data_IF_076946305117
#
_entry.id   IF_076946305117
#
_cell.length_a   1.000
_cell.length_b   1.000
_cell.length_c   1.000
_cell.angle_alpha   90.00
_cell.angle_beta   90.00
_cell.angle_gamma   90.00
#
_symmetry.space_group_name_H-M   'P 1'
#
loop_
_entity.id
_entity.type
_entity.pdbx_description
1 polymer ?
#
# COMPACT_ATOMS: atom_id res chain seq x y z
N UNK A 1 -36.21 2.94 -10.03
CA UNK A 1 -35.07 2.26 -10.33
C UNK A 1 -33.66 3.17 -10.84
N UNK A 2 -33.64 4.25 -10.14
CA UNK A 2 -32.27 5.12 -10.53
C UNK A 2 -31.33 5.33 -9.58
N UNK A 3 -31.61 5.02 -8.49
CA UNK A 3 -31.15 5.11 -7.01
C UNK A 3 -30.30 3.89 -6.64
N UNK A 4 -30.20 2.94 -6.92
CA UNK A 4 -29.44 2.03 -6.79
C UNK A 4 -28.16 1.67 -7.56
N UNK A 5 -28.40 2.22 -8.69
CA UNK A 5 -27.00 2.40 -9.53
C UNK A 5 -26.19 3.61 -9.19
N UNK A 6 -26.72 4.61 -8.93
CA UNK A 6 -25.31 5.62 -8.08
C UNK A 6 -24.80 4.79 -6.93
N UNK A 7 -25.40 4.62 -6.08
CA UNK A 7 -24.60 3.72 -4.96
C UNK A 7 -23.59 2.56 -4.90
N UNK A 8 -24.17 1.66 -6.68
CA UNK A 8 -22.98 1.14 -6.86
C UNK A 8 -21.45 1.54 -7.70
N UNK A 9 -22.09 2.66 -7.95
CA UNK A 9 -20.87 3.71 -8.76
C UNK A 9 -19.59 4.38 -7.79
N UNK A 10 -20.15 4.62 -6.38
CA UNK A 10 -19.82 5.32 -5.50
C UNK A 10 -18.96 3.84 -4.72
N UNK A 11 -19.09 2.72 -4.56
CA UNK A 11 -18.58 1.41 -3.94
C UNK A 11 -17.49 1.27 -5.34
N UNK A 12 -17.49 1.64 -6.18
CA UNK A 12 -16.34 1.39 -7.06
C UNK A 12 -15.47 2.03 -6.97
N UNK A 13 -15.28 2.98 -6.55
CA UNK A 13 -14.17 4.12 -6.62
C UNK A 13 -13.24 3.89 -4.98
N UNK A 14 -13.49 3.00 -4.54
CA UNK A 14 -12.65 2.93 -3.20
C UNK A 14 -11.49 1.73 -3.74
N UNK A 15 -10.47 2.22 -3.46
CA UNK A 15 -9.52 0.84 -3.81
C UNK A 15 -9.83 -0.73 -3.72
N UNK A 16 -9.62 -1.58 -4.53
CA UNK A 16 -10.67 -3.06 -4.26
C UNK A 16 -11.88 -3.34 -4.86
N UNK A 17 -12.22 -2.04 -6.01
CA UNK A 17 -13.73 -2.46 -6.16
C UNK A 17 -13.79 -3.01 -7.24
N UNK A 18 -12.18 -2.81 -8.35
CA UNK A 18 -12.35 -2.95 -9.60
C UNK A 18 -12.47 -4.50 -9.73
N UNK A 19 -11.81 -5.54 -8.92
CA UNK A 19 -12.09 -7.33 -8.73
C UNK A 19 -13.16 -7.47 -8.86
N UNK A 20 -13.38 -8.00 -9.87
CA UNK A 20 -14.69 -8.97 -10.00
C UNK A 20 -16.09 -8.69 -10.09
N UNK A 21 -16.93 -8.89 -11.27
CA UNK A 21 -18.48 -8.75 -10.58
C UNK A 21 -18.44 -9.72 -9.25
N UNK A 22 -19.89 -9.29 -8.45
CA UNK A 22 -20.43 -10.18 -7.71
C UNK A 22 -20.42 -11.65 -7.91
N UNK A 23 -19.53 -12.62 -8.02
CA UNK A 23 -19.49 -14.10 -8.27
C UNK A 23 -19.05 -14.66 -6.71
N UNK A 24 -19.98 -15.56 -6.19
CA UNK A 24 -19.52 -15.88 -4.68
C UNK A 24 -18.00 -16.67 -5.20
N UNK A 25 -17.54 -16.39 -4.25
CA UNK A 25 -15.93 -16.61 -4.02
C UNK A 25 -16.16 -17.90 -3.54
N UNK A 26 -15.56 -19.24 -4.18
CA UNK A 26 -15.65 -20.46 -4.10
C UNK A 26 -15.02 -20.46 -2.34
N UNK A 27 -15.48 -21.41 -2.03
CA UNK A 27 -14.92 -22.21 -1.01
C UNK A 27 -13.43 -22.14 -0.74
N UNK A 28 -12.72 -21.54 0.00
CA UNK A 28 -11.12 -21.77 0.23
C UNK A 28 -11.07 -23.66 0.24
N UNK A 29 -10.06 -24.24 -0.14
CA UNK A 29 -9.58 -25.39 0.34
C UNK A 29 -8.80 -25.15 1.51
N UNK A 30 -8.49 -25.40 2.88
CA UNK A 30 -8.06 -25.07 3.51
C UNK A 30 -6.04 -25.58 3.21
N UNK A 31 -5.47 -24.59 3.26
CA UNK A 31 -3.81 -25.13 3.29
C UNK A 31 -3.53 -25.89 4.55
N UNK A 32 -2.50 -27.11 3.85
CA UNK A 32 -1.97 -27.29 4.77
C UNK A 32 -0.92 -26.26 5.71
N UNK A 33 -1.02 -26.49 7.04
CA UNK A 33 -0.68 -25.07 7.80
C UNK A 33 1.36 -25.38 7.52
N UNK A 34 2.12 -24.18 7.07
CA UNK A 34 3.47 -24.47 7.09
C UNK A 34 4.12 -24.63 8.69
N UNK A 35 5.11 -25.44 8.89
CA UNK A 35 5.40 -26.18 9.86
C UNK A 35 6.43 -24.98 10.83
N UNK A 36 6.98 -23.98 10.02
CA UNK A 36 8.07 -23.00 10.14
C UNK A 36 7.20 -21.78 10.35
N UNK A 37 7.18 -20.63 11.45
CA UNK A 37 7.04 -19.39 11.36
C UNK A 37 8.02 -18.17 10.29
N UNK A 38 7.29 -17.18 9.35
CA UNK A 38 8.38 -16.78 8.70
C UNK A 38 9.08 -16.01 9.50
N UNK A 39 10.39 -15.16 9.69
CA UNK A 39 11.26 -14.62 10.47
C UNK A 39 10.77 -13.10 10.51
N UNK A 40 9.65 -12.91 9.87
CA UNK A 40 9.16 -11.19 10.12
C UNK A 40 7.50 -11.51 9.61
N UNK A 41 6.88 -11.43 10.58
CA UNK A 41 5.56 -11.37 10.10
C UNK A 41 4.97 -10.73 8.74
N UNK A 42 4.01 -11.19 8.05
CA UNK A 42 3.59 -10.87 7.19
C UNK A 42 2.99 -9.11 7.23
N UNK A 43 3.12 -8.34 6.56
CA UNK A 43 3.10 -7.02 7.00
C UNK A 43 1.06 -6.56 6.24
N UNK A 44 0.63 -7.11 5.47
CA UNK A 44 -0.23 -7.14 4.78
C UNK A 44 -0.92 -7.87 5.13
N UNK A 45 -1.30 -8.92 6.18
CA UNK A 45 -2.35 -9.87 6.83
C UNK A 45 -2.70 -9.07 8.43
N UNK A 46 -3.86 -9.11 8.30
CA UNK A 46 -4.34 -8.42 9.56
C UNK A 46 -5.68 -9.22 9.38
N UNK A 47 -5.17 -9.93 11.03
CA UNK A 47 -6.49 -11.14 11.36
C UNK A 47 -6.95 -9.83 12.66
N UNK A 48 -7.96 -9.40 13.06
CA UNK A 48 -8.82 -8.57 14.36
C UNK A 48 -9.22 -9.81 14.45
N UNK A 49 -9.18 -10.49 15.72
CA UNK A 49 -10.20 -10.92 16.82
C UNK A 49 -10.56 -10.73 17.50
N UNK A 50 -12.10 -10.25 17.77
CA UNK A 50 -12.94 -9.94 18.23
C UNK A 50 -13.45 -11.22 19.45
N UNK A 51 -13.52 -11.05 20.70
CA UNK A 51 -14.53 -11.72 21.48
C UNK A 51 -15.85 -11.58 21.22
N UNK A 52 -17.11 -12.16 22.18
CA UNK A 52 -18.47 -12.23 22.32
C UNK A 52 -18.75 -10.73 22.81
N UNK A 53 -17.59 -10.03 23.87
CA UNK A 53 -17.97 -9.36 24.68
C UNK A 53 -17.64 -7.78 23.44
N UNK A 54 -16.82 -8.03 23.05
CA UNK A 54 -16.30 -6.84 22.20
C UNK A 54 -16.98 -6.36 21.03
N UNK A 55 -17.89 -7.41 20.63
CA UNK A 55 -19.22 -7.67 19.71
C UNK A 55 -20.18 -6.93 20.16
N UNK A 56 -20.87 -7.10 20.74
CA UNK A 56 -21.59 -6.95 21.73
C UNK A 56 -21.26 -5.50 22.19
N UNK A 57 -20.59 -4.78 22.58
CA UNK A 57 -20.06 -3.68 22.77
C UNK A 57 -20.31 -2.97 21.32
N UNK A 58 -19.28 -3.43 20.65
CA UNK A 58 -19.47 -2.65 18.88
C UNK A 58 -20.86 -2.48 18.61
N UNK A 59 -21.84 -3.40 18.98
CA UNK A 59 -23.15 -3.56 18.44
C UNK A 59 -24.29 -2.29 19.02
N UNK A 60 -23.97 -2.23 20.31
CA UNK A 60 -24.37 -1.61 21.56
C UNK A 60 -24.68 -0.04 21.06
N UNK A 61 -23.00 0.27 21.13
CA UNK A 61 -22.18 1.01 20.92
C UNK A 61 -22.61 1.88 19.67
N UNK A 62 -22.14 0.78 18.66
CA UNK A 62 -22.82 1.45 16.87
C UNK A 62 -24.36 2.07 16.84
N UNK A 63 -25.20 1.35 17.30
CA UNK A 63 -26.40 1.83 17.18
C UNK A 63 -26.18 3.52 17.21
N UNK A 64 -25.50 3.98 18.31
CA UNK A 64 -25.78 5.30 19.16
C UNK A 64 -24.66 6.29 18.19
N UNK A 65 -23.35 5.48 18.32
CA UNK A 65 -22.70 6.85 17.86
C UNK A 65 -21.85 6.47 16.47
N UNK A 66 -22.45 5.66 15.88
CA UNK A 66 -22.16 5.49 14.22
C UNK A 66 -22.98 6.41 13.66
N UNK A 67 -24.60 6.60 13.71
CA UNK A 67 -25.20 7.55 13.03
C UNK A 67 -24.73 9.31 13.28
N UNK A 68 -24.51 9.32 14.83
CA UNK A 68 -23.87 10.56 14.81
C UNK A 68 -22.71 10.99 14.46
N UNK A 69 -21.97 10.08 14.14
CA UNK A 69 -20.52 10.57 13.91
C UNK A 69 -20.84 10.63 12.58
N UNK A 70 -21.56 9.73 11.64
CA UNK A 70 -21.36 9.60 10.06
C UNK A 70 -22.34 11.42 10.07
N UNK A 71 -23.32 11.81 10.57
CA UNK A 71 -23.94 12.66 10.57
C UNK A 71 -22.74 13.73 10.94
N UNK A 72 -22.16 14.11 11.67
CA UNK A 72 -21.13 14.89 11.92
C UNK A 72 -19.77 15.52 10.82
N UNK A 73 -19.68 13.95 10.50
CA UNK A 73 -18.11 13.70 9.46
C UNK A 73 -19.21 14.49 8.10
N UNK A 74 -20.06 14.28 7.92
CA UNK A 74 -21.04 14.63 6.18
C UNK A 74 -21.17 16.16 6.36
N UNK A 75 -21.63 16.54 7.61
CA UNK A 75 -21.66 18.28 8.06
C UNK A 75 -20.50 18.88 7.60
N UNK A 76 -19.78 18.33 8.10
CA UNK A 76 -17.96 18.70 8.36
C UNK A 76 -17.81 18.92 6.85
N UNK A 77 -17.43 17.98 5.60
CA UNK A 77 -17.09 17.75 4.84
C UNK A 77 -17.95 18.72 3.85
N UNK A 78 -18.97 18.88 4.18
CA UNK A 78 -19.85 20.04 3.50
C UNK A 78 -19.94 21.55 3.64
N UNK A 79 -19.67 21.91 5.00
CA UNK A 79 -18.74 22.90 5.52
C UNK A 79 -17.80 23.81 4.93
N UNK A 80 -16.98 22.41 4.79
CA UNK A 80 -15.75 22.81 4.27
C UNK A 80 -15.44 22.84 2.72
N UNK A 81 -16.44 22.36 1.89
CA UNK A 81 -16.45 22.32 0.77
C UNK A 81 -16.46 23.27 -0.17
N UNK A 82 -17.35 24.50 0.47
CA UNK A 82 -17.03 26.52 0.02
C UNK A 82 -15.73 26.40 0.46
N UNK A 83 -14.98 26.30 1.73
CA UNK A 83 -13.81 26.64 1.55
C UNK A 83 -12.43 26.43 0.56
N UNK A 84 -12.49 25.35 0.30
CA UNK A 84 -12.24 24.10 -0.57
C UNK A 84 -12.51 25.16 -2.14
N UNK A 85 -13.36 25.51 -2.10
CA UNK A 85 -14.17 25.51 -3.77
C UNK A 85 -13.25 27.17 -3.71
N UNK A 86 -13.50 27.96 -3.18
CA UNK A 86 -12.90 29.67 -2.97
C UNK A 86 -11.58 29.20 -3.02
N UNK A 87 -10.56 28.35 -2.20
CA UNK A 87 -9.08 28.45 -2.52
C UNK A 87 -8.36 27.94 -3.54
N UNK A 88 -9.40 26.70 -4.16
CA UNK A 88 -9.26 26.27 -5.91
C UNK A 88 -9.92 27.06 -6.91
N UNK A 89 -10.81 28.27 -6.58
CA UNK A 89 -11.74 29.14 -7.85
C UNK A 89 -10.45 29.99 -8.52
N UNK A 90 -10.52 29.59 -10.02
CA UNK A 90 -10.14 30.40 -11.34
C UNK A 90 -8.38 29.49 -10.91
N UNK A 91 -8.20 28.62 -10.64
CA UNK A 91 -7.28 27.82 -10.38
C UNK A 91 -7.39 26.74 -11.75
N UNK A 92 -6.19 26.38 -12.60
CA UNK A 92 -6.14 25.42 -13.21
C UNK A 92 -6.48 23.94 -12.87
N UNK A 93 -6.52 23.01 -13.74
CA UNK A 93 -6.68 21.35 -13.00
C UNK A 93 -5.26 20.71 -12.78
N UNK A 94 -4.33 21.67 -13.18
CA UNK A 94 -3.25 21.76 -13.71
C UNK A 94 -2.11 22.81 -13.04
N UNK A 95 -1.93 22.43 -11.67
CA UNK A 95 -1.60 24.46 -11.22
C UNK A 95 0.26 23.97 -11.56
N UNK A 96 0.56 25.52 -12.40
CA UNK A 96 2.12 25.47 -12.28
C UNK A 96 2.73 26.28 -11.45
N UNK A 97 1.85 27.17 -10.57
CA UNK A 97 2.21 28.01 -9.24
C UNK A 97 1.69 27.78 -7.88
N UNK A 98 1.99 27.92 -6.87
CA UNK A 98 1.61 27.78 -5.56
C UNK A 98 0.18 28.28 -5.83
N UNK A 99 -1.02 27.80 -5.20
CA UNK A 99 -1.97 28.79 -4.53
C UNK A 99 -1.25 29.78 -3.31
N UNK A 100 -1.67 31.00 -3.39
CA UNK A 100 -1.19 32.02 -2.66
C UNK A 100 -2.25 33.41 -2.31
N UNK A 101 -1.99 34.34 -1.34
CA UNK A 101 -2.07 35.22 -1.26
C UNK A 101 -3.74 34.60 -0.53
N UNK A 102 -4.69 35.80 -0.30
CA UNK A 102 -5.52 36.24 0.65
C UNK A 102 -6.71 34.91 0.62
N UNK A 103 -6.96 34.30 -0.31
CA UNK A 103 -7.42 33.06 -0.64
C UNK A 103 -7.01 31.75 0.61
N UNK A 104 -5.44 31.30 0.50
CA UNK A 104 -5.00 30.74 1.46
C UNK A 104 -4.76 31.16 2.58
N UNK A 105 -4.87 32.15 2.96
CA UNK A 105 -4.38 33.19 4.03
C UNK A 105 -5.87 32.84 4.49
N UNK A 106 -6.98 32.85 4.14
CA UNK A 106 -8.59 32.72 4.47
C UNK A 106 -8.61 31.18 5.06
N UNK A 107 -8.40 30.52 4.08
CA UNK A 107 -8.92 28.66 3.51
C UNK A 107 -8.26 28.13 4.44
N UNK A 108 -6.95 28.26 4.36
CA UNK A 108 -6.06 27.34 5.19
C UNK A 108 -6.29 27.08 6.71
N UNK A 109 -6.73 28.21 7.46
CA UNK A 109 -6.62 28.13 8.68
C UNK A 109 -8.16 27.40 9.17
N UNK A 110 -9.11 27.40 8.45
CA UNK A 110 -10.60 26.98 8.51
C UNK A 110 -10.67 25.62 8.04
N UNK A 111 -9.73 25.49 6.61
CA UNK A 111 -9.91 23.71 6.71
C UNK A 111 -8.86 22.97 7.12
N UNK A 112 -7.77 23.77 7.83
CA UNK A 112 -6.66 23.01 9.07
C UNK A 112 -7.80 22.65 10.25
N UNK A 113 -9.28 23.86 10.89
CA UNK A 113 -9.72 23.33 11.98
C UNK A 113 -10.44 22.34 11.65
N UNK A 114 -11.17 22.62 10.41
CA UNK A 114 -12.56 21.42 10.21
C UNK A 114 -11.59 20.18 9.91
N UNK A 115 -10.47 20.03 9.37
CA UNK A 115 -9.76 18.99 9.59
C UNK A 115 -9.62 18.07 10.79
N UNK A 116 -9.26 19.15 11.70
CA UNK A 116 -9.14 18.41 13.48
C UNK A 116 -10.25 17.70 13.86
N UNK A 117 -11.33 18.82 13.85
CA UNK A 117 -13.09 18.97 13.56
C UNK A 117 -13.52 17.14 13.18
N UNK A 118 -12.99 17.08 12.01
CA UNK A 118 -13.74 15.80 11.01
C UNK A 118 -12.45 14.70 12.27
N UNK A 119 -11.60 14.65 12.21
CA UNK A 119 -11.56 13.72 12.79
C UNK A 119 -11.66 13.16 14.46
N UNK A 120 -11.92 14.45 14.88
CA UNK A 120 -12.57 14.11 16.33
C UNK A 120 -13.55 13.68 16.25
N UNK A 121 -14.69 14.37 15.23
CA UNK A 121 -15.69 13.67 15.20
C UNK A 121 -15.88 12.25 15.02
N UNK A 122 -14.95 11.20 14.06
CA UNK A 122 -14.48 10.14 14.04
C UNK A 122 -14.75 9.48 14.83
N UNK A 123 -14.23 9.86 16.33
CA UNK A 123 -13.94 9.74 17.58
C UNK A 123 -12.10 9.24 17.72
N UNK A 124 -11.34 9.94 17.20
CA UNK A 124 -10.40 10.51 17.11
C UNK A 124 -9.58 11.18 18.34
N UNK A 125 -8.63 10.85 19.26
CA UNK A 125 -8.10 11.24 19.96
C UNK A 125 -6.58 11.87 19.40
N UNK A 126 -6.17 12.77 19.16
CA UNK A 126 -5.04 12.93 17.93
C UNK A 126 -3.74 13.71 19.42
N UNK A 127 -2.46 12.94 19.55
CA UNK A 127 -1.73 13.04 20.98
C UNK A 127 -0.37 13.70 19.27
N UNK A 128 0.15 14.91 19.91
CA UNK A 128 0.95 15.96 18.85
C UNK A 128 2.54 15.73 20.15
N UNK A 129 3.56 15.19 19.34
CA UNK A 129 4.76 15.28 19.79
C UNK A 129 5.80 15.74 18.73
N UNK A 130 7.17 16.15 19.08
CA UNK A 130 7.55 17.35 18.00
C UNK A 130 7.35 18.17 17.22
N UNK A 131 8.23 19.27 16.81
CA UNK A 131 8.02 20.22 16.53
C UNK A 131 8.03 20.36 14.79
N UNK A 132 7.20 20.70 14.10
CA UNK A 132 6.93 20.68 12.80
C UNK A 132 7.76 22.00 12.10
N UNK A 133 8.25 21.58 11.43
CA UNK A 133 9.76 21.70 10.19
C UNK A 133 9.15 22.95 9.14
N UNK A 134 9.65 23.79 9.28
CA UNK A 134 9.48 25.11 8.01
C UNK A 134 9.93 24.85 6.99
N UNK A 135 8.77 25.26 5.94
CA UNK A 135 9.06 24.89 4.64
C UNK A 135 10.24 24.98 4.25
N UNK A 136 11.29 25.76 4.69
CA UNK A 136 12.69 25.73 4.45
C UNK A 136 13.31 25.19 4.83
N UNK A 137 13.10 24.40 6.04
CA UNK A 137 14.07 23.37 7.05
C UNK A 137 13.90 21.79 6.71
N UNK A 138 12.91 21.89 5.55
CA UNK A 138 12.34 20.21 5.43
C UNK A 138 11.50 20.39 4.26
N UNK A 139 11.38 20.34 3.16
CA UNK A 139 10.61 20.58 2.36
C UNK A 139 9.47 19.14 1.66
N UNK A 140 9.76 18.35 2.06
CA UNK A 140 9.03 16.92 2.01
C UNK A 140 9.18 15.71 3.75
N UNK A 141 7.81 16.18 3.78
CA UNK A 141 7.66 14.95 5.01
C UNK A 141 7.56 13.20 4.48
N UNK A 142 7.94 12.92 5.31
CA UNK A 142 8.02 11.36 5.00
C UNK A 142 6.86 10.39 6.12
N UNK A 143 5.86 9.57 6.20
CA UNK A 143 5.29 9.43 6.76
C UNK A 143 5.04 7.81 7.22
N UNK A 144 5.40 7.43 8.17
CA UNK A 144 5.08 6.18 8.73
C UNK A 144 5.11 5.46 9.82
N UNK A 145 4.47 4.37 9.80
CA UNK A 145 3.97 3.24 9.11
C UNK A 145 2.72 4.05 7.85
N UNK A 146 2.51 3.05 7.06
CA UNK A 146 1.14 3.57 6.17
C UNK A 146 0.50 2.80 6.48
N UNK A 147 -1.10 2.65 7.77
CA UNK A 147 -1.22 1.27 7.89
C UNK A 147 -3.31 1.92 7.25
N UNK A 148 -2.99 2.98 7.08
CA UNK A 148 -5.03 3.07 7.21
C UNK A 148 -5.07 4.50 6.32
N UNK A 149 -5.95 4.75 5.79
CA UNK A 149 -6.33 5.49 4.96
C UNK A 149 -6.63 6.76 6.59
N UNK A 150 -7.20 6.31 7.50
CA UNK A 150 -7.04 7.50 8.26
C UNK A 150 -5.28 8.08 9.19
N UNK A 151 -4.44 7.35 8.29
CA UNK A 151 -3.18 8.40 8.21
C UNK A 151 -2.81 9.29 7.83
N UNK A 152 -4.04 9.94 6.90
CA UNK A 152 -4.65 11.59 6.60
C UNK A 152 -4.71 12.80 7.83
N UNK A 153 -4.58 11.98 8.87
CA UNK A 153 -4.35 12.62 10.05
C UNK A 153 -3.16 13.40 10.12
N UNK A 154 -1.81 12.72 9.93
CA UNK A 154 -0.59 13.40 9.73
C UNK A 154 -0.81 14.68 8.26
N UNK A 155 -1.54 14.60 7.66
CA UNK A 155 -1.84 15.86 7.08
C UNK A 155 -2.24 17.06 7.41
N UNK A 156 -3.33 16.79 8.18
CA UNK A 156 -3.91 17.99 8.95
C UNK A 156 -2.99 18.59 10.11
N UNK A 157 -2.06 17.55 10.79
CA UNK A 157 -1.47 17.22 11.97
C UNK A 157 -0.44 18.73 11.54
N UNK A 158 -0.17 18.42 10.18
CA UNK A 158 1.71 19.10 9.46
C UNK A 158 1.01 20.08 8.92
N UNK A 159 -0.25 20.80 8.97
CA UNK A 159 -0.79 21.90 8.23
C UNK A 159 -1.01 22.05 6.86
N UNK A 160 -1.47 20.70 6.49
CA UNK A 160 -2.01 20.29 5.42
C UNK A 160 -1.47 21.05 4.32
N UNK A 161 0.11 19.92 4.00
CA UNK A 161 1.17 20.06 3.13
C UNK A 161 0.36 19.42 1.80
N UNK A 162 0.63 19.59 0.77
CA UNK A 162 0.74 19.22 -0.68
C UNK A 162 0.82 17.31 -0.04
N UNK A 163 0.15 16.54 -1.00
CA UNK A 163 0.31 15.16 -1.22
C UNK A 163 0.44 14.82 -2.16
N UNK A 164 0.74 13.37 -2.44
CA UNK A 164 0.86 12.45 -3.40
C UNK A 164 -0.33 11.56 -3.49
N UNK A 165 -1.08 11.85 -4.70
CA UNK A 165 -2.64 11.45 -4.72
C UNK A 165 -2.40 10.80 -5.80
N UNK A 166 -3.46 9.90 -5.65
CA UNK A 166 -3.79 8.91 -7.63
C UNK A 166 -4.93 9.97 -8.02
N UNK A 167 -5.29 9.83 -9.65
CA UNK A 167 -5.81 10.90 -10.08
C UNK A 167 -6.70 10.66 -9.82
N UNK A 168 -7.66 9.54 -9.73
CA UNK A 168 -9.20 9.05 -9.31
C UNK A 168 -9.70 9.65 -8.25
N UNK A 169 -8.69 9.84 -7.35
CA UNK A 169 -9.22 10.68 -5.81
C UNK A 169 -9.84 11.87 -5.91
N UNK A 170 -8.83 12.81 -7.00
CA UNK A 170 -9.81 14.27 -7.34
C UNK A 170 -11.08 14.54 -8.11
N UNK A 171 -11.19 12.75 -8.39
CA UNK A 171 -12.71 13.04 -9.37
C UNK A 171 -14.09 12.16 -8.15
N UNK A 172 -13.10 12.06 -7.49
CA UNK A 172 -14.73 12.05 -6.33
C UNK A 172 -15.41 13.00 -5.95
N UNK A 173 -16.84 13.02 -5.97
CA UNK A 173 -17.49 13.98 -5.66
C UNK A 173 -17.27 14.53 -4.13
N UNK A 174 -17.41 15.91 -3.99
CA UNK A 174 -16.75 16.89 -2.85
C UNK A 174 -15.33 16.77 -2.12
N UNK A 175 -15.20 15.20 -2.00
CA UNK A 175 -13.69 15.40 -1.84
C UNK A 175 -12.65 15.33 -2.89
N UNK A 176 -12.63 15.26 -3.94
CA UNK A 176 -11.93 15.96 -5.28
C UNK A 176 -11.42 17.19 -4.70
N UNK A 177 -12.37 17.86 -4.51
CA UNK A 177 -12.44 19.71 -4.61
C UNK A 177 -11.43 19.50 -3.43
N UNK A 178 -11.69 19.10 -1.72
CA UNK A 178 -11.10 19.55 -1.09
C UNK A 178 -9.57 19.05 -0.76
N UNK A 179 -9.12 17.75 -1.75
CA UNK A 179 -8.12 17.17 -2.12
C UNK A 179 -7.49 18.47 -3.28
N UNK A 180 -7.86 18.74 -3.88
CA UNK A 180 -7.54 19.90 -5.12
C UNK A 180 -6.69 21.32 -4.01
N UNK A 181 -7.63 21.36 -2.67
CA UNK A 181 -7.49 22.63 -2.22
C UNK A 181 -5.92 22.30 -1.47
N UNK A 182 -5.49 20.88 -1.74
CA UNK A 182 -4.03 20.43 -0.78
C UNK A 182 -2.91 20.97 -1.73
N UNK A 183 -3.10 21.28 -3.09
CA UNK A 183 -2.76 21.31 -4.22
C UNK A 183 -2.02 19.63 -4.49
N UNK A 184 -2.41 18.97 -4.95
CA UNK A 184 -1.61 17.35 -4.86
C UNK A 184 -0.97 17.15 -5.73
N UNK A 185 0.36 16.15 -5.69
CA UNK A 185 1.08 15.88 -6.69
C UNK A 185 0.25 14.54 -6.98
N UNK A 186 -0.14 14.61 -8.59
CA UNK A 186 -0.84 13.48 -9.40
C UNK A 186 0.06 12.15 -9.98
N UNK A 187 -0.82 11.20 -8.97
CA UNK A 187 0.01 9.97 -10.27
C UNK A 187 -0.97 9.32 -10.92
N UNK A 188 -1.41 8.79 -12.03
CA UNK A 188 -1.87 7.88 -12.47
C UNK A 188 -0.80 6.46 -12.95
N UNK A 189 -1.87 5.29 -12.64
CA UNK A 189 -1.69 4.12 -13.21
C UNK A 189 -1.69 3.79 -14.58
N UNK A 190 -2.65 4.62 -15.36
CA UNK A 190 -2.56 4.18 -16.72
C UNK A 190 -2.07 5.11 -17.76
N UNK A 191 -1.35 5.96 -17.33
CA UNK A 191 -0.32 6.92 -18.22
C UNK A 191 1.28 5.76 -17.53
N UNK A 192 2.01 5.62 -18.69
CA UNK A 192 3.20 5.06 -18.19
C UNK A 192 4.53 6.17 -17.82
N UNK A 193 4.30 7.50 -18.12
CA UNK A 193 5.02 8.24 -18.18
C UNK A 193 4.20 8.94 -16.88
N UNK A 194 3.65 8.74 -16.28
CA UNK A 194 2.78 9.70 -14.99
C UNK A 194 3.93 9.20 -13.42
N UNK A 195 4.46 8.13 -13.50
CA UNK A 195 5.63 8.02 -12.12
C UNK A 195 6.83 9.09 -12.53
N UNK A 196 7.12 8.78 -13.78
CA UNK A 196 8.21 10.03 -14.20
C UNK A 196 7.88 11.46 -14.29
N UNK A 197 6.38 11.84 -14.45
CA UNK A 197 5.88 13.38 -14.33
C UNK A 197 5.74 13.65 -12.82
N UNK A 198 5.39 12.58 -11.76
CA UNK A 198 5.19 12.83 -10.66
C UNK A 198 6.78 13.21 -9.61
N UNK A 199 7.69 12.04 -10.02
CA UNK A 199 9.03 12.53 -9.51
C UNK A 199 9.51 13.90 -10.01
N UNK A 200 9.50 14.35 -11.53
CA UNK A 200 9.40 15.61 -11.70
C UNK A 200 9.01 16.68 -10.87
N UNK A 201 7.49 16.72 -10.74
CA UNK A 201 6.74 17.66 -9.54
C UNK A 201 7.19 17.73 -8.61
N UNK A 202 7.28 16.29 -7.66
CA UNK A 202 8.17 16.28 -6.29
C UNK A 202 9.42 17.54 -6.14
N UNK A 203 10.58 17.45 -7.46
CA UNK A 203 11.99 17.43 -7.41
C UNK A 203 11.27 19.15 -7.67
N UNK A 204 10.71 19.50 -8.92
CA UNK A 204 10.42 20.98 -8.47
C UNK A 204 9.83 21.81 -7.51
N UNK A 205 8.80 21.23 -6.86
CA UNK A 205 8.35 21.54 -5.52
C UNK A 205 8.90 21.77 -4.13
N UNK A 206 10.01 20.44 -4.49
CA UNK A 206 10.92 20.51 -3.33
C UNK A 206 11.84 21.15 -3.06
N UNK A 207 12.72 21.44 -4.54
CA UNK A 207 13.40 22.16 -4.85
C UNK A 207 13.24 23.72 -4.86
N UNK A 208 11.80 24.65 -4.86
CA UNK A 208 11.60 25.87 -5.02
C UNK A 208 11.89 26.78 -3.64
N UNK A 209 12.79 25.83 -2.63
CA UNK A 209 12.97 26.98 -1.81
C UNK A 209 12.07 27.98 -0.63
N UNK A 210 10.91 26.94 -0.69
CA UNK A 210 9.54 27.36 0.23
C UNK A 210 8.22 27.93 -0.05
N UNK A 211 8.52 27.93 -1.38
CA UNK A 211 7.16 28.73 -2.18
C UNK A 211 6.32 27.55 -2.49
N UNK A 212 6.33 26.14 -2.41
CA UNK A 212 5.17 25.70 -3.05
C UNK A 212 5.02 25.42 -1.28
N UNK A 213 4.37 24.83 -1.07
CA UNK A 213 3.63 23.79 0.51
C UNK A 213 4.41 22.48 -0.03
N UNK A 214 4.85 22.01 1.81
CA UNK A 214 5.78 21.15 1.44
C UNK A 214 4.89 19.51 1.31
N UNK A 215 5.65 18.91 1.18
CA UNK A 215 4.86 17.31 0.24
C UNK A 215 5.11 16.58 0.95
N UNK A 216 3.68 15.40 1.61
CA UNK A 216 3.44 14.66 2.53
C UNK A 216 3.81 13.20 1.26
N UNK A 217 4.49 12.57 1.62
CA UNK A 217 4.60 11.22 1.07
C UNK A 217 4.74 10.11 1.90
N UNK A 218 3.87 8.62 1.84
CA UNK A 218 4.18 7.53 2.49
C UNK A 218 5.10 6.87 1.33
N UNK A 219 6.00 6.71 1.93
CA UNK A 219 7.09 6.24 0.90
C UNK A 219 6.89 4.47 0.98
N UNK A 220 6.54 3.96 2.08
CA UNK A 220 5.75 2.28 1.54
C UNK A 220 5.21 2.57 0.52
N UNK A 221 4.43 3.34 -0.20
CA UNK A 221 3.76 3.23 -1.23
C UNK A 221 2.06 2.27 -1.08
N UNK A 222 1.83 1.90 0.24
CA UNK A 222 0.81 0.93 0.36
C UNK A 222 0.31 0.85 1.53
N UNK A 223 -0.52 0.08 2.38
CA UNK A 223 -0.90 -0.17 3.50
C UNK A 223 -0.78 -0.99 4.46
N UNK A 224 0.17 -1.05 5.23
CA UNK A 224 0.39 -2.54 6.28
C UNK A 224 0.10 -2.87 7.33
N UNK A 225 0.09 -3.77 8.09
CA UNK A 225 -0.21 -3.87 9.70
C UNK A 225 0.58 -3.57 10.98
N UNK A 226 1.44 -2.37 10.02
CA UNK A 226 2.61 -1.92 11.73
C UNK A 226 3.15 -2.78 12.03
N UNK A 227 3.23 -3.99 11.59
CA UNK A 227 4.27 -4.38 12.52
C UNK A 227 5.72 -5.09 11.87
N UNK A 228 5.73 -3.91 10.74
CA UNK A 228 7.39 -3.48 10.59
C UNK A 228 6.95 -2.77 9.37
N UNK A 229 8.43 -2.03 9.18
CA UNK A 229 8.44 -0.95 8.05
C UNK A 229 8.69 -2.05 6.94
N UNK A 230 8.07 -1.84 5.36
CA UNK A 230 8.43 -2.49 4.21
C UNK A 230 9.60 -0.95 3.60
N UNK A 231 10.20 -1.80 2.49
CA UNK A 231 10.78 -0.78 1.46
C UNK A 231 10.35 0.31 1.17
N UNK A 232 10.91 1.20 1.65
CA UNK A 232 10.52 2.80 1.21
C UNK A 232 11.22 3.10 -0.61
N UNK A 233 10.31 3.78 -1.38
CA UNK A 233 10.58 4.02 -2.60
C UNK A 233 10.88 5.29 -2.41
N UNK A 234 12.11 5.38 -3.36
CA UNK A 234 13.08 6.65 -3.20
C UNK A 234 12.59 7.90 -3.83
N UNK A 235 11.40 7.80 -4.40
CA UNK A 235 10.33 8.75 -4.93
C UNK A 235 10.69 10.12 -4.05
N UNK A 236 10.23 10.28 -2.57
CA UNK A 236 10.04 11.05 -1.75
C UNK A 236 11.94 11.91 -1.34
N UNK A 237 13.15 10.68 -2.08
CA UNK A 237 14.45 10.82 -1.41
C UNK A 237 15.05 11.64 -2.77
N UNK A 238 14.60 11.28 -3.88
CA UNK A 238 15.04 11.94 -5.42
C UNK A 238 16.08 13.48 -5.21
N UNK A 239 14.72 14.57 -5.18
CA UNK A 239 15.55 15.55 -4.74
C UNK A 239 16.46 15.90 -3.78
N UNK A 240 16.76 15.26 -3.27
CA UNK A 240 18.10 15.35 -2.37
C UNK A 240 18.29 16.27 -1.30
N UNK A 241 16.86 17.09 -0.77
CA UNK A 241 16.49 17.91 0.34
C UNK A 241 16.15 17.22 1.66
N UNK A 242 16.52 17.95 2.47
CA UNK A 242 16.24 17.73 3.50
C UNK A 242 14.63 17.10 3.95
N UNK A 243 14.37 15.91 4.32
CA UNK A 243 12.81 15.25 4.81
C UNK A 243 12.79 15.57 6.38
N UNK A 244 11.59 15.59 7.04
CA UNK A 244 11.03 15.52 8.31
C UNK A 244 10.21 14.48 8.36
N UNK A 245 10.78 12.94 8.99
CA UNK A 245 10.36 11.93 9.12
C UNK A 245 8.80 12.34 9.99
N UNK A 246 7.70 11.31 9.93
CA UNK A 246 6.05 11.53 11.03
C UNK A 246 6.21 10.20 11.60
N UNK A 247 6.26 9.79 12.26
CA UNK A 247 5.86 8.10 13.31
C UNK A 247 4.10 8.32 13.66
N UNK A 248 3.72 7.64 13.43
CA UNK A 248 2.13 7.36 13.61
C UNK A 248 1.94 6.16 14.09
N UNK A 249 1.34 6.58 15.57
CA UNK A 249 1.12 4.67 16.08
C UNK A 249 -0.29 5.07 16.65
N UNK A 250 -1.23 3.72 16.62
CA UNK A 250 -2.29 3.69 16.99
C UNK A 250 -2.40 2.31 18.14
N UNK A 251 -2.60 3.24 19.48
CA UNK A 251 -2.12 2.38 20.62
C UNK A 251 -3.18 1.60 21.04
N UNK A 252 -4.54 1.74 20.81
CA UNK A 252 -5.75 0.72 21.08
C UNK A 252 -5.23 -0.14 21.38
N UNK A 253 -5.64 -1.22 22.02
CA UNK A 253 -5.62 -3.18 22.24
C UNK A 253 -6.35 -3.61 20.74
N UNK A 254 -7.86 -3.05 20.81
CA UNK A 254 -8.50 -3.41 19.12
C UNK A 254 -7.65 -2.68 18.47
N UNK A 255 -7.74 -3.22 17.41
CA UNK A 255 -7.32 -2.59 16.40
C UNK A 255 -8.69 -2.72 15.01
N UNK A 256 -9.03 -1.37 14.61
CA UNK A 256 -10.33 -1.35 13.79
C UNK A 256 -9.93 -0.25 12.99
N UNK A 257 -8.54 -0.01 12.51
CA UNK A 257 -7.87 1.27 11.83
C UNK A 257 -7.07 0.83 10.65
N UNK A 258 -6.30 -0.27 10.85
CA UNK A 258 -5.77 -1.33 9.75
C UNK A 258 -6.56 -1.73 9.02
N UNK A 259 -6.04 -0.96 7.62
CA UNK A 259 -6.52 -1.52 6.60
C UNK A 259 -5.39 -2.35 5.07
N UNK A 260 -5.28 -3.36 5.48
CA UNK A 260 -4.75 -4.26 4.48
C UNK A 260 -5.42 -4.87 3.38
N UNK A 261 -5.00 -5.60 2.10
CA UNK A 261 -5.45 -6.14 1.43
C UNK A 261 -6.69 -7.09 1.42
N UNK A 262 -5.85 -8.21 2.68
CA UNK A 262 -7.13 -8.98 2.73
C UNK A 262 -7.68 -8.85 4.24
N UNK A 263 -7.94 -7.54 4.72
CA UNK A 263 -8.33 -6.87 5.87
C UNK A 263 -10.08 -6.54 5.68
N UNK A 264 -10.39 -5.55 6.42
CA UNK A 264 -11.99 -4.93 6.30
C UNK A 264 -11.38 -4.13 5.24
N UNK A 265 -13.05 -4.22 4.47
CA UNK A 265 -13.26 -3.17 3.47
C UNK A 265 -13.97 -1.79 4.26
N UNK A 266 -13.02 -0.25 3.37
CA UNK A 266 -13.36 1.06 3.58
C UNK A 266 -14.36 1.20 4.88
N UNK A 267 -15.58 0.39 4.39
CA UNK A 267 -16.96 0.86 4.85
C UNK A 267 -16.95 0.09 6.27
N UNK A 268 -16.40 -1.15 6.32
CA UNK A 268 -16.38 -2.22 7.39
C UNK A 268 -15.92 -1.87 8.08
N UNK A 269 -14.49 -1.05 8.17
CA UNK A 269 -13.31 -0.41 8.49
C UNK A 269 -14.02 0.66 9.50
N UNK A 270 -14.85 1.85 8.23
CA UNK A 270 -15.39 3.29 8.76
C UNK A 270 -16.26 2.88 10.29
N UNK A 271 -16.98 1.53 9.87
CA UNK A 271 -18.27 1.16 11.02
C UNK A 271 -17.18 0.82 12.23
N UNK A 272 -16.75 0.02 12.30
CA UNK A 272 -15.83 -0.54 13.49
C UNK A 272 -14.89 0.57 14.03
N UNK A 273 -14.27 1.58 13.61
CA UNK A 273 -13.38 3.03 14.05
C UNK A 273 -14.79 3.78 14.72
N UNK A 274 -15.73 3.72 13.98
CA UNK A 274 -16.81 4.75 14.16
C UNK A 274 -17.84 4.30 15.93
N UNK A 275 -18.04 3.31 16.11
CA UNK A 275 -18.45 2.19 16.95
C UNK A 275 -17.47 2.50 17.99
N UNK A 276 -16.05 2.85 17.90
CA UNK A 276 -15.22 2.66 19.21
C UNK A 276 -15.84 3.58 19.94
N UNK A 277 -15.37 3.68 21.29
CA UNK A 277 -15.54 5.26 22.06
C UNK A 277 -14.43 6.25 21.95
N UNK A 278 -13.29 5.36 21.91
CA UNK A 278 -12.50 6.74 21.09
C UNK A 278 -10.97 5.95 20.32
N UNK A 279 -10.63 6.70 19.73
CA UNK A 279 -9.69 6.02 19.00
C UNK A 279 -8.31 6.83 18.55
N UNK A 280 -7.37 6.01 19.62
CA UNK A 280 -6.11 7.07 20.03
C UNK A 280 -5.42 6.90 18.80
N UNK A 281 -4.53 8.14 18.33
CA UNK A 281 -3.75 8.50 17.37
C UNK A 281 -2.02 8.88 18.16
N UNK A 282 -1.38 8.65 17.83
CA UNK A 282 0.09 9.83 17.83
C UNK A 282 0.75 9.76 16.89
N UNK A 283 0.72 11.06 16.34
CA UNK A 283 1.52 11.81 15.54
C UNK A 283 2.78 12.42 16.48
N UNK A 284 4.09 11.73 15.68
CA UNK A 284 5.48 12.17 16.17
C UNK A 284 6.26 12.80 15.21
N UNK A 285 6.03 14.18 14.91
CA UNK A 285 7.48 14.38 14.53
C UNK A 285 8.63 14.31 14.42
N UNK A 286 9.50 13.62 13.98
CA UNK A 286 11.07 13.44 14.69
C UNK A 286 11.67 14.35 13.96
N UNK A 287 13.17 14.31 14.45
CA UNK A 287 14.47 15.69 13.96
C UNK A 287 14.39 15.60 12.41
N UNK A 288 14.64 16.69 11.67
CA UNK A 288 14.72 16.61 10.48
C UNK A 288 15.86 16.42 10.18
N UNK A 289 16.00 15.15 8.90
CA UNK A 289 16.79 14.27 8.44
C UNK A 289 17.54 14.74 7.22
N UNK A 290 19.00 15.14 7.37
CA UNK A 290 19.50 16.01 5.95
C UNK A 290 20.55 14.89 5.14
N UNK A 291 20.07 14.87 4.01
CA UNK A 291 21.21 13.37 3.54
C UNK A 291 22.51 14.39 3.24
N UNK A 292 23.58 13.42 3.21
CA UNK A 292 25.02 13.25 2.77
C UNK A 292 25.56 13.46 1.18
N UNK A 293 26.17 13.90 1.30
CA UNK A 293 26.96 13.97 -0.31
C UNK A 293 26.61 12.27 -1.39
N UNK A 294 26.47 11.54 -0.51
CA UNK A 294 26.43 10.06 -1.18
C UNK A 294 25.46 10.19 -1.37
N UNK A 295 23.89 10.21 -0.42
CA UNK A 295 22.73 10.48 -0.56
C UNK A 295 21.75 10.84 -1.47
N UNK A 296 22.70 12.26 -1.57
CA UNK A 296 22.36 12.76 -2.76
C UNK A 296 22.80 12.25 -3.94
N UNK A 297 23.29 11.64 -4.36
CA UNK A 297 23.63 10.97 -5.10
C UNK A 297 23.31 9.49 -5.27
N UNK A 298 22.11 8.79 -4.25
CA UNK A 298 22.04 7.47 -4.03
C UNK A 298 20.46 7.63 -3.24
N UNK A 299 19.48 8.07 -3.89
CA UNK A 299 18.35 8.37 -3.22
C UNK A 299 18.18 6.96 -2.34
N UNK A 300 18.47 5.89 -2.78
CA UNK A 300 18.15 4.27 -1.89
C UNK A 300 18.70 4.24 -0.98
N UNK A 301 19.97 4.55 -0.95
CA UNK A 301 20.56 4.95 0.50
C UNK A 301 19.84 5.86 1.68
N UNK A 302 19.50 6.97 1.09
CA UNK A 302 18.63 7.94 1.97
C UNK A 302 17.40 7.55 2.57
N UNK A 303 16.67 7.03 1.22
CA UNK A 303 15.45 6.22 2.11
C UNK A 303 15.87 4.95 2.88
N UNK A 304 16.60 3.58 2.64
CA UNK A 304 17.18 2.91 3.81
C UNK A 304 17.62 3.82 5.23
N UNK A 305 18.55 4.73 4.93
CA UNK A 305 18.88 5.26 6.42
C UNK A 305 17.49 5.81 6.99
N UNK A 306 16.70 6.83 6.52
CA UNK A 306 15.54 7.17 7.52
C UNK A 306 14.31 5.99 7.57
N UNK A 307 14.39 4.67 6.89
CA UNK A 307 13.18 4.11 7.40
C UNK A 307 13.97 3.30 8.76
N UNK A 308 15.99 3.23 9.03
CA UNK A 308 15.74 2.56 9.97
C UNK A 308 15.74 3.69 11.13
N UNK A 309 16.05 4.41 10.73
CA UNK A 309 15.54 5.57 12.27
C UNK A 309 14.17 5.52 12.10
N UNK A 310 13.42 5.67 11.53
CA UNK A 310 12.10 5.23 11.93
C UNK A 310 11.48 4.12 12.61
N UNK A 311 11.79 2.68 11.81
CA UNK A 311 11.90 1.58 12.46
C UNK A 311 12.07 1.64 13.91
N UNK A 312 13.68 1.98 14.38
CA UNK A 312 14.50 2.24 15.86
C UNK A 312 13.38 3.33 16.55
N UNK A 313 12.78 3.99 15.72
CA UNK A 313 12.05 4.94 16.78
C UNK A 313 10.55 4.55 17.27
N UNK A 314 10.17 3.58 15.97
CA UNK A 314 9.08 2.77 16.40
C UNK A 314 9.09 1.78 17.46
N UNK A 315 10.19 1.27 17.64
CA UNK A 315 10.32 -0.10 18.18
C UNK A 315 9.73 -1.06 17.48
N UNK A 316 9.98 -1.39 15.69
CA UNK A 316 9.16 -2.26 15.20
C UNK A 316 10.44 -3.27 14.52
N UNK A 317 10.23 -3.87 13.87
CA UNK A 317 11.65 -4.41 12.86
C UNK A 317 11.32 -3.89 11.40
N UNK A 318 11.99 -4.45 10.87
CA UNK A 318 12.19 -3.71 8.91
C UNK A 318 12.12 -5.08 8.05
N UNK A 319 11.58 -4.82 7.09
CA UNK A 319 11.54 -6.30 5.96
C UNK A 319 11.79 -5.64 4.85
N UNK A 320 12.10 -6.32 4.15
CA UNK A 320 13.03 -5.82 2.52
C UNK A 320 11.68 -5.55 1.17
N UNK A 321 10.37 -6.54 1.98
CA UNK A 321 8.98 -6.78 1.29
C UNK A 321 8.94 -5.31 0.37
N UNK A 322 8.56 -5.21 -0.39
CA UNK A 322 7.99 -4.05 -1.72
C UNK A 322 6.74 -3.87 -1.79
N UNK A 323 5.98 -3.00 -2.42
CA UNK A 323 4.78 -2.86 -2.82
C UNK A 323 4.55 -3.82 -4.03
N UNK A 324 5.78 -4.25 -4.76
CA UNK A 324 5.61 -4.83 -6.22
C UNK A 324 5.16 -6.50 -5.52
N UNK A 325 5.89 -6.74 -4.38
CA UNK A 325 5.21 -8.03 -3.98
C UNK A 325 4.52 -8.46 -2.98
N UNK A 326 4.16 -6.76 -2.40
CA UNK A 326 2.43 -6.84 -1.79
C UNK A 326 1.17 -7.41 -3.14
N UNK A 327 1.58 -6.74 -4.47
CA UNK A 327 0.36 -6.85 -5.58
C UNK A 327 0.69 -7.96 -6.21
N UNK A 328 1.83 -9.00 -6.18
CA UNK A 328 2.79 -10.33 -6.45
C UNK A 328 1.32 -11.07 -5.62
N UNK A 329 1.94 -10.78 -4.02
CA UNK A 329 1.08 -11.69 -3.16
C UNK A 329 -0.33 -11.74 -3.20
N UNK A 330 -0.86 -10.74 -3.79
CA UNK A 330 -2.51 -10.86 -3.61
C UNK A 330 -3.00 -11.56 -4.83
N UNK A 331 -2.34 -11.18 -6.25
CA UNK A 331 -2.45 -12.02 -7.62
C UNK A 331 -2.97 -13.42 -6.85
N UNK A 332 -1.49 -13.83 -6.14
CA UNK A 332 -0.90 -15.48 -5.91
C UNK A 332 -1.97 -15.72 -5.27
N UNK A 333 -2.62 -15.16 -4.15
CA UNK A 333 -3.90 -15.80 -3.40
C UNK A 333 -5.07 -15.45 -3.78
N UNK A 334 -5.49 -14.81 -4.89
CA UNK A 334 -6.79 -14.98 -5.66
C UNK A 334 -6.78 -16.39 -6.43
N UNK A 335 -5.98 -16.28 -6.64
CA UNK A 335 -5.20 -17.69 -7.47
C UNK A 335 -4.79 -19.54 -6.55
N UNK A 336 -5.12 -18.98 -5.08
CA UNK A 336 -4.89 -20.14 -4.07
C UNK A 336 -3.41 -20.66 -4.06
N UNK A 337 -2.57 -19.78 -4.33
CA UNK A 337 -1.41 -20.20 -4.80
C UNK A 337 -0.52 -19.71 -3.18
N UNK A 338 0.68 -20.84 -3.07
CA UNK A 338 1.41 -20.29 -1.36
C UNK A 338 2.25 -19.12 -1.42
N UNK A 339 1.34 -18.23 -0.68
CA UNK A 339 2.09 -16.91 -0.31
C UNK A 339 2.88 -16.05 0.64
N UNK A 340 3.27 -17.16 1.53
CA UNK A 340 4.39 -16.59 2.74
C UNK A 340 5.82 -16.95 2.30
N UNK A 341 5.99 -16.10 2.13
CA UNK A 341 7.94 -15.89 2.11
C UNK A 341 8.47 -16.81 1.08
N UNK A 342 8.20 -17.04 -0.12
CA UNK A 342 8.52 -17.96 -1.19
C UNK A 342 9.13 -17.14 -2.43
N UNK A 343 8.08 -15.71 -2.99
CA UNK A 343 7.84 -14.70 -4.19
C UNK A 343 9.20 -14.13 -3.57
N UNK A 344 9.45 -13.62 -2.69
CA UNK A 344 10.64 -12.83 -2.48
C UNK A 344 12.31 -13.00 -2.68
N UNK A 345 12.54 -14.09 -2.04
CA UNK A 345 13.77 -14.47 -2.14
C UNK A 345 13.75 -15.14 -3.41
N UNK A 346 13.08 -15.80 -3.98
CA UNK A 346 13.15 -16.01 -5.30
C UNK A 346 13.12 -15.05 -6.22
N UNK A 347 12.74 -13.95 -6.37
CA UNK A 347 13.45 -12.72 -7.02
C UNK A 347 14.69 -12.50 -7.17
N UNK A 348 15.71 -12.50 -5.74
CA UNK A 348 16.28 -12.64 -5.21
C UNK A 348 17.34 -13.32 -5.81
N UNK A 349 17.43 -14.66 -5.91
CA UNK A 349 17.89 -15.56 -6.10
C UNK A 349 17.78 -15.57 -7.65
N UNK A 350 16.88 -15.66 -8.05
CA UNK A 350 16.55 -15.52 -9.62
C UNK A 350 18.22 -14.25 -10.32
N UNK A 351 17.80 -13.45 -9.61
CA UNK A 351 18.28 -12.14 -10.32
C UNK A 351 19.75 -12.62 -9.92
N UNK A 352 20.69 -13.14 -8.83
CA UNK A 352 21.67 -13.88 -8.77
C UNK A 352 21.80 -14.67 -9.63
N UNK A 353 20.83 -15.68 -10.20
CA UNK A 353 21.35 -16.64 -11.07
C UNK A 353 21.33 -16.49 -12.87
N UNK A 354 21.28 -14.87 -12.72
CA UNK A 354 21.27 -14.15 -14.19
C UNK A 354 20.09 -14.56 -14.91
N UNK A 355 19.29 -15.37 -14.67
CA UNK A 355 17.96 -15.73 -15.85
C UNK A 355 17.35 -14.61 -16.48
N UNK A 356 17.37 -15.58 -17.72
CA UNK A 356 16.66 -14.35 -18.91
C UNK A 356 15.43 -14.48 -19.06
N UNK A 357 14.96 -13.36 -18.34
CA UNK A 357 13.53 -13.33 -18.38
C UNK A 357 12.76 -13.18 -19.68
N UNK A 358 13.33 -12.56 -20.71
CA UNK A 358 12.84 -12.71 -21.62
C UNK A 358 12.81 -13.96 -22.75
N UNK A 359 13.72 -14.88 -22.61
CA UNK A 359 13.77 -15.99 -22.75
C UNK A 359 13.04 -17.18 -21.87
N UNK A 360 12.94 -16.65 -20.53
CA UNK A 360 11.82 -18.08 -19.69
C UNK A 360 10.47 -17.66 -20.08
N UNK A 361 10.09 -16.28 -20.61
CA UNK A 361 9.08 -15.98 -20.79
C UNK A 361 8.60 -16.57 -22.16
N UNK A 362 9.46 -17.19 -23.11
CA UNK A 362 9.15 -17.91 -24.26
C UNK A 362 8.89 -19.42 -23.97
N UNK A 363 9.73 -19.77 -23.00
CA UNK A 363 9.48 -21.07 -22.58
C UNK A 363 8.63 -20.96 -21.67
N UNK A 364 7.41 -20.55 -21.16
CA UNK A 364 6.55 -20.98 -20.17
C UNK A 364 5.54 -21.63 -20.76
N UNK A 365 4.90 -21.75 -21.38
CA UNK A 365 4.13 -22.71 -22.44
C UNK A 365 4.68 -23.81 -22.41
N UNK A 366 6.21 -23.99 -22.71
CA UNK A 366 6.91 -25.54 -22.86
C UNK A 366 7.13 -25.87 -21.05
N UNK A 367 7.15 -25.20 -19.84
CA UNK A 367 7.22 -25.11 -18.62
C UNK A 367 6.01 -25.73 -17.97
N UNK A 368 5.00 -24.62 -18.61
CA UNK A 368 3.23 -25.18 -18.61
C UNK A 368 3.00 -26.81 -19.03
N UNK A 369 3.46 -27.34 -19.86
CA UNK A 369 3.00 -28.48 -20.36
C UNK A 369 3.82 -29.50 -19.84
N UNK A 370 5.22 -29.31 -19.41
CA UNK A 370 5.79 -29.95 -18.57
C UNK A 370 5.26 -30.59 -17.21
N UNK A 371 5.04 -29.47 -16.33
CA UNK A 371 4.43 -29.41 -15.77
C UNK A 371 3.17 -30.07 -15.26
N UNK A 372 2.40 -30.29 -16.60
CA UNK A 372 0.98 -30.63 -16.77
C UNK A 372 1.20 -32.33 -17.02
N UNK A 373 2.47 -32.71 -17.44
CA UNK A 373 2.45 -34.31 -17.83
C UNK A 373 3.53 -35.04 -17.21
N UNK A 374 4.51 -34.37 -15.81
CA UNK A 374 4.78 -35.11 -14.92
C UNK A 374 4.11 -36.01 -13.81
N UNK A 375 4.25 -36.97 -13.51
CA UNK A 375 3.10 -38.15 -12.20
C UNK A 375 3.52 -36.98 -10.96
N UNK A 376 1.99 -36.63 -11.36
CA UNK A 376 2.01 -35.39 -9.68
C UNK A 376 2.74 -34.09 -9.93
N UNK A 377 3.38 -33.94 -10.87
CA UNK A 377 4.26 -32.18 -10.60
C UNK A 377 5.39 -32.05 -9.80
N UNK A 378 5.34 -33.25 -8.93
CA UNK A 378 6.50 -33.20 -8.04
C UNK A 378 8.42 -33.66 -9.06
N UNK A 379 9.16 -32.96 -8.64
CA UNK A 379 10.59 -32.87 -9.61
C UNK A 379 12.25 -32.73 -8.67
N UNK A 380 13.10 -33.34 -8.98
CA UNK A 380 14.22 -33.60 -8.00
C UNK A 380 15.13 -32.17 -8.37
N UNK A 381 16.05 -31.82 -8.06
CA UNK A 381 16.94 -30.69 -7.96
C UNK A 381 17.63 -31.15 -9.74
N UNK A 382 18.00 -32.51 -9.79
CA UNK A 382 19.06 -32.25 -11.44
C UNK A 382 17.76 -32.40 -12.56
N UNK A 383 16.38 -32.62 -12.56
CA UNK A 383 15.36 -32.80 -13.45
C UNK A 383 15.17 -30.77 -13.20
N UNK A 384 15.00 -30.20 -12.22
CA UNK A 384 15.01 -28.79 -12.16
C UNK A 384 16.16 -27.99 -13.33
N UNK A 385 17.55 -28.33 -12.57
CA UNK A 385 18.72 -28.00 -13.58
C UNK A 385 18.20 -28.58 -14.89
N UNK A 386 17.58 -29.41 -15.20
CA UNK A 386 17.84 -29.73 -16.52
C UNK A 386 16.47 -28.43 -17.40
N UNK A 387 15.57 -28.86 -16.70
CA UNK A 387 14.54 -27.61 -17.22
C UNK A 387 14.66 -26.23 -17.24
N UNK A 388 15.46 -25.38 -16.43
CA UNK A 388 16.41 -24.58 -16.27
C UNK A 388 17.41 -24.12 -17.24
N UNK A 389 18.19 -25.39 -18.18
CA UNK A 389 19.43 -25.27 -18.31
C UNK A 389 20.68 -24.81 -17.98
N UNK A 390 20.41 -24.92 -16.80
CA UNK A 390 21.44 -24.52 -15.86
C UNK A 390 22.19 -25.45 -14.82
N UNK A 391 23.21 -25.57 -14.58
CA UNK A 391 24.11 -27.20 -13.79
C UNK A 391 23.52 -26.77 -12.48
N UNK A 392 23.72 -28.16 -11.89
CA UNK A 392 23.48 -27.93 -10.43
C UNK A 392 24.36 -27.08 -9.29
N UNK A 393 23.96 -26.27 -9.14
CA UNK A 393 24.98 -25.13 -8.54
C UNK A 393 24.40 -24.54 -7.04
N UNK A 394 25.28 -23.77 -6.67
CA UNK A 394 24.75 -24.12 -5.02
C UNK A 394 24.01 -22.54 -4.86
N UNK A 395 24.03 -22.12 -5.52
CA UNK A 395 23.19 -21.02 -6.05
C UNK A 395 21.53 -21.61 -6.28
N UNK A 396 21.46 -22.19 -7.54
CA UNK A 396 20.25 -23.41 -7.72
C UNK A 396 19.81 -24.15 -6.81
N UNK A 397 20.44 -24.61 -6.10
CA UNK A 397 20.19 -25.38 -4.78
C UNK A 397 19.23 -24.37 -3.77
N UNK A 398 19.70 -23.37 -3.25
CA UNK A 398 19.37 -22.22 -2.87
C UNK A 398 17.74 -21.97 -3.38
N UNK A 399 17.87 -21.86 -4.83
CA UNK A 399 17.02 -21.42 -5.12
C UNK A 399 15.77 -22.81 -5.23
N UNK A 400 15.94 -24.01 -5.91
CA UNK A 400 15.24 -25.70 -5.19
C UNK A 400 14.46 -25.41 -3.36
N UNK A 401 15.95 -25.23 -2.96
CA UNK A 401 15.53 -25.09 -1.29
C UNK A 401 14.34 -23.83 -0.85
N UNK A 402 13.67 -22.74 -1.33
CA UNK A 402 12.67 -22.41 -1.72
C UNK A 402 11.81 -23.24 -1.89
N UNK A 403 11.53 -23.92 -2.52
CA UNK A 403 10.51 -24.68 -2.97
C UNK A 403 10.37 -25.84 -2.42
N UNK A 404 11.98 -26.64 -2.18
CA UNK A 404 11.48 -28.06 -1.60
C UNK A 404 11.49 -27.22 0.01
N UNK A 405 10.54 -27.16 0.71
CA UNK A 405 10.17 -26.72 2.26
C UNK A 405 10.30 -27.84 3.35
N UNK A 406 9.78 -28.88 2.89
CA UNK A 406 10.14 -29.91 3.48
C UNK A 406 11.31 -30.67 3.90
N UNK A 407 12.15 -30.62 3.06
CA UNK A 407 13.44 -31.43 2.52
C UNK A 407 13.78 -32.32 2.45
N UNK A 408 12.75 -32.86 1.40
CA UNK A 408 12.03 -34.50 1.10
C UNK A 408 12.92 -34.31 -0.56
N UNK A 409 13.52 -33.41 -1.02
CA UNK A 409 14.17 -33.49 -2.19
C UNK A 409 13.52 -33.41 -3.13
N UNK A 410 12.21 -32.89 -3.08
CA UNK A 410 11.10 -32.79 -4.45
C UNK A 410 10.52 -31.30 -4.21
N UNK A 411 10.67 -30.74 -5.59
CA UNK A 411 9.53 -29.41 -5.52
C UNK A 411 8.08 -29.49 -6.70
N UNK A 412 6.69 -29.36 -5.76
CA UNK A 412 5.80 -29.05 -7.28
C UNK A 412 6.35 -28.06 -8.24
N UNK A 413 6.88 -28.68 -9.47
CA UNK A 413 7.72 -27.76 -10.99
C UNK A 413 6.02 -26.56 -10.86
N UNK A 414 4.93 -27.19 -10.62
CA UNK A 414 3.42 -26.35 -10.60
C UNK A 414 3.97 -24.91 -10.03
N UNK A 415 4.58 -24.89 -8.94
CA UNK A 415 4.31 -24.12 -8.02
C UNK A 415 5.23 -23.24 -8.46
N UNK A 416 6.64 -23.28 -8.95
CA UNK A 416 7.49 -22.85 -9.35
C UNK A 416 7.07 -21.82 -11.03
N UNK A 417 6.47 -22.95 -12.05
CA UNK A 417 5.97 -21.90 -13.02
C UNK A 417 5.42 -20.78 -12.81
N UNK A 418 4.47 -21.24 -11.60
CA UNK A 418 3.72 -20.45 -11.38
C UNK A 418 3.94 -18.97 -11.10
N UNK A 419 4.95 -19.08 -9.73
CA UNK A 419 6.21 -18.25 -9.33
C UNK A 419 6.87 -17.51 -10.28
N UNK A 420 6.88 -17.95 -11.43
CA UNK A 420 7.70 -17.03 -12.44
C UNK A 420 6.59 -16.46 -13.39
N UNK A 421 5.43 -17.11 -13.96
CA UNK A 421 4.89 -16.75 -14.33
C UNK A 421 4.19 -15.00 -13.86
N UNK A 422 3.83 -15.34 -12.61
CA UNK A 422 3.43 -13.94 -12.05
C UNK A 422 4.40 -12.74 -12.03
N UNK A 423 5.63 -13.53 -11.88
CA UNK A 423 6.99 -11.99 -11.69
C UNK A 423 7.34 -11.35 -12.81
N UNK A 424 6.76 -12.61 -14.42
CA UNK A 424 7.19 -12.36 -15.67
C UNK A 424 6.28 -11.28 -15.77
N UNK A 425 4.97 -11.36 -15.93
CA UNK A 425 3.74 -10.71 -16.75
C UNK A 425 2.88 -10.26 -14.95
N UNK A 426 3.12 -9.56 -14.29
CA UNK A 426 2.32 -9.07 -13.15
C UNK A 426 0.75 -7.77 -13.94
N UNK A 427 0.66 -7.90 -15.12
CA UNK A 427 -0.21 -7.12 -15.75
C UNK A 427 -1.55 -8.21 -16.43
N UNK A 428 -1.04 -8.88 -16.64
CA UNK A 428 -1.70 -10.36 -17.65
C UNK A 428 -1.53 -11.84 -16.97
N UNK A 429 -1.87 -11.82 -15.65
CA UNK A 429 -1.86 -12.96 -14.77
C UNK A 429 -2.98 -13.96 -14.86
N UNK A 430 -4.23 -13.34 -15.71
CA UNK A 430 -5.50 -14.34 -15.49
C UNK A 430 -5.37 -15.27 -16.94
N UNK A 431 -4.55 -14.71 -18.04
CA UNK A 431 -4.61 -15.49 -19.15
C UNK A 431 -3.45 -16.68 -18.88
N UNK A 432 -2.28 -16.34 -18.39
CA UNK A 432 -1.21 -17.47 -18.77
C UNK A 432 -2.01 -18.64 -17.69
N UNK A 433 -2.74 -18.23 -16.43
CA UNK A 433 -3.12 -19.19 -15.80
C UNK A 433 -3.88 -20.43 -15.73
N UNK A 434 -5.04 -19.69 -17.12
CA UNK A 434 -6.12 -20.53 -17.62
C UNK A 434 -5.09 -21.19 -18.62
N UNK A 435 -3.92 -20.94 -19.53
CA UNK A 435 -3.01 -21.28 -20.03
C UNK A 435 -2.59 -23.06 -19.40
N UNK A 436 -2.13 -22.76 -18.06
CA UNK A 436 -1.27 -23.55 -16.81
C UNK A 436 -2.31 -24.49 -16.70
N UNK A 437 -3.98 -24.47 -16.37
CA UNK A 437 -4.67 -25.20 -16.01
C UNK A 437 -5.96 -25.67 -16.93
N UNK A 438 -5.91 -25.25 -17.98
CA UNK A 438 -6.88 -25.70 -18.81
C UNK A 438 -6.81 -26.57 -19.64
N UNK A 439 -6.03 -27.64 -19.97
CA UNK A 439 -5.60 -29.11 -20.35
C UNK A 439 -6.08 -29.98 -19.61
N UNK A 440 -6.56 -29.77 -18.14
CA UNK A 440 -7.28 -30.81 -17.15
C UNK A 440 -8.98 -31.06 -17.03
N UNK A 441 -9.74 -30.81 -17.69
CA UNK A 441 -11.46 -30.36 -17.50
C UNK A 441 -11.80 -30.92 -18.77
N UNK A 442 -11.31 -31.56 -19.55
CA UNK A 442 -11.70 -32.50 -21.08
C UNK A 442 -11.21 -34.48 -20.76
N UNK A 443 -10.61 -34.77 -19.72
CA UNK A 443 -11.11 -36.19 -19.85
C UNK A 443 -11.63 -37.09 -18.12
N UNK A 444 -12.82 -37.34 -18.25
CA UNK A 444 -13.25 -38.35 -17.71
C UNK A 444 -14.86 -38.59 -18.07
N UNK A 445 -15.13 -39.96 -18.82
CA UNK A 445 -16.23 -39.82 -18.84
C UNK A 445 -17.36 -39.67 -17.92
#
# INVERSE_FOLDING_TARGET
>A
MSQCAEAAAVAATVPGAGMGKAGLRPPMVPRQASFFPPPVPNPFVQQTRMGAARRLQILFLGIILLPIRALLVALIILLAWPFATISTACCPEKLTHPITGWRREITQPVLKFLGHALFFSMGFIVTMKGKVARPMEAPVFVAAPHSTFFDGIACVAAGLPSIVSRNENVQVPLIGRLLRALQPVLVSRVDPDSRKNTINEIVRRATSGGQWPQILVFPEGTCTNRSCLITFKPGAFIPGVPVQPILLRYPNKLDTVTWTWQGYTFIQLCMLTFCQPFTKVEVEFMPVQKPNDEEKSDPVLFAGRVRNLMAEALGIPITDHTYEDCRLMISAGQLTLPMEAGLVEFTKISRKLKLDWDGIRKQLDEYAIIASSSKGGRIGIEEFAEYLKLPVSDVLRQLFALFDRNHDGSIDFREYVIGLAVLCNPANTEDIIQVAFKRNLKVLP
#
